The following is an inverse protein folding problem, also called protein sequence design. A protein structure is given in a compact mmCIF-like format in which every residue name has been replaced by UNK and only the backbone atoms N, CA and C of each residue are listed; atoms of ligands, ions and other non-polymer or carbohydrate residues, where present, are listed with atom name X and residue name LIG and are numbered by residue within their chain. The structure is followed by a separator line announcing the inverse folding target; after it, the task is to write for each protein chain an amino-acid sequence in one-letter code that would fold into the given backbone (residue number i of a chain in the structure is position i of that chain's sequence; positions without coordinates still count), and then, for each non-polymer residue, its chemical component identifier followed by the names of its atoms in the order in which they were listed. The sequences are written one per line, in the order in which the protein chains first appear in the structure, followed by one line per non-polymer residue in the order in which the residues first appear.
data_IF_188784012290
#
_entry.id   IF_188784012290
#
_cell.length_a   1.000
_cell.length_b   1.000
_cell.length_c   1.000
_cell.angle_alpha   90.00
_cell.angle_beta   90.00
_cell.angle_gamma   90.00
#
_symmetry.space_group_name_H-M   'P 1'
#
loop_
_entity.id
_entity.type
_entity.pdbx_description
1 polymer ?
#
# COMPACT_ATOMS: atom_id res chain seq x y z
N UNK A 1 1.67 4.48 11.70
CA UNK A 1 2.47 5.73 11.51
C UNK A 1 3.39 5.63 10.89
N UNK A 2 4.47 4.42 10.88
CA UNK A 2 5.70 4.06 9.86
C UNK A 2 5.17 3.98 8.21
N UNK A 3 4.19 3.04 8.13
CA UNK A 3 3.77 2.98 6.68
C UNK A 3 3.19 4.13 5.72
N UNK A 4 2.36 5.28 6.73
CA UNK A 4 2.30 6.11 5.79
C UNK A 4 3.01 6.93 5.94
N UNK A 5 3.75 7.43 6.71
CA UNK A 5 5.20 8.55 7.07
C UNK A 5 6.12 8.30 5.55
N UNK A 6 6.54 6.53 5.29
CA UNK A 6 7.38 6.66 4.58
C UNK A 6 6.61 6.09 3.03
N UNK A 7 5.17 6.21 3.16
CA UNK A 7 4.31 6.07 1.96
C UNK A 7 4.45 7.34 1.02
N UNK A 8 4.04 8.77 2.30
CA UNK A 8 4.58 9.83 1.61
C UNK A 8 5.83 10.55 1.59
N UNK A 9 6.43 9.81 2.55
CA UNK A 9 8.07 10.23 1.89
C UNK A 9 8.78 10.32 0.46
N UNK A 10 8.15 9.04 0.22
CA UNK A 10 8.84 8.30 -1.13
C UNK A 10 7.82 9.44 -2.08
N UNK A 11 6.57 9.80 -1.95
CA UNK A 11 6.38 10.85 -3.23
C UNK A 11 6.38 11.75 -3.33
N UNK A 12 7.93 12.72 -2.16
CA UNK A 12 8.33 13.83 -1.95
C UNK A 12 9.65 13.15 -2.72
N UNK A 13 10.16 12.10 -3.33
CA UNK A 13 11.64 11.80 -3.23
C UNK A 13 12.14 11.97 -4.37
N UNK A 14 13.32 13.07 -5.08
CA UNK A 14 13.94 13.26 -6.02
C UNK A 14 13.93 12.37 -6.86
N UNK A 15 14.10 12.34 -7.78
CA UNK A 15 14.47 11.16 -9.30
C UNK A 15 16.29 10.92 -8.82
N UNK A 16 16.69 9.77 -9.51
CA UNK A 16 17.85 9.39 -9.76
C UNK A 16 18.88 10.83 -10.64
N UNK A 17 17.92 11.20 -11.87
CA UNK A 17 18.86 12.35 -11.88
C UNK A 17 18.93 13.46 -11.79
N UNK A 18 17.99 13.73 -10.47
CA UNK A 18 18.73 14.55 -9.37
C UNK A 18 19.93 14.48 -8.21
N UNK A 19 19.64 13.84 -7.41
CA UNK A 19 20.35 13.39 -6.52
C UNK A 19 21.11 11.93 -6.81
N UNK A 20 20.97 11.54 -7.62
CA UNK A 20 21.76 10.00 -8.15
C UNK A 20 21.77 9.10 -7.09
N UNK A 21 23.06 8.11 -6.72
CA UNK A 21 22.56 6.82 -5.88
C UNK A 21 22.10 7.41 -4.83
N UNK A 22 21.76 8.94 -4.25
CA UNK A 22 21.37 8.79 -2.94
C UNK A 22 19.91 8.97 -2.94
N UNK A 23 19.38 9.32 -4.03
CA UNK A 23 17.67 8.86 -4.49
C UNK A 23 17.74 6.92 -4.28
N UNK A 24 18.50 6.17 -4.47
CA UNK A 24 18.38 4.57 -4.46
C UNK A 24 18.54 4.32 -2.83
N UNK A 25 19.51 4.63 -1.92
CA UNK A 25 19.41 4.56 -0.74
C UNK A 25 18.61 5.09 0.09
N UNK A 26 17.61 6.29 -0.37
CA UNK A 26 16.84 6.85 0.63
C UNK A 26 15.41 6.04 0.48
N UNK A 27 15.45 5.80 -1.23
CA UNK A 27 14.08 4.83 -1.31
C UNK A 27 13.76 3.25 -0.75
N UNK A 28 15.27 2.61 -0.78
CA UNK A 28 15.91 1.34 -0.65
C UNK A 28 15.19 1.59 1.02
N UNK A 29 15.74 2.64 2.03
CA UNK A 29 15.20 2.79 3.26
C UNK A 29 13.76 2.79 3.91
N UNK A 30 13.17 3.95 3.08
CA UNK A 30 11.62 3.61 2.82
C UNK A 30 11.13 2.46 2.67
N UNK A 31 11.37 1.58 1.75
CA UNK A 31 10.56 0.52 1.14
C UNK A 31 11.42 -0.58 2.47
N UNK A 32 12.22 -0.73 3.04
CA UNK A 32 12.43 -1.16 4.52
C UNK A 32 11.68 -0.83 5.60
N UNK A 33 11.57 0.59 5.88
CA UNK A 33 10.29 0.68 6.85
C UNK A 33 8.87 0.84 6.68
N UNK A 34 9.03 0.80 5.10
CA UNK A 34 7.12 -0.09 4.77
C UNK A 34 7.10 -1.52 5.30
N UNK A 35 8.10 -2.27 4.53
CA UNK A 35 7.79 -3.83 4.75
C UNK A 35 8.02 -4.27 6.48
N UNK A 36 8.61 -3.26 7.04
CA UNK A 36 8.66 -3.55 8.78
C UNK A 36 7.26 -3.17 9.13
N UNK A 37 6.44 -2.01 8.18
CA UNK A 37 5.41 -1.98 9.10
C UNK A 37 4.01 -2.66 8.42
N UNK A 38 4.15 -2.99 7.79
CA UNK A 38 3.61 -3.72 6.72
C UNK A 38 3.43 -5.51 7.42
N UNK A 39 4.67 -5.94 8.10
CA UNK A 39 4.64 -7.52 8.43
C UNK A 39 3.60 -7.13 9.77
N UNK A 40 4.03 -6.28 10.72
CA UNK A 40 3.32 -6.04 11.72
C UNK A 40 1.47 -5.63 11.82
N UNK A 41 1.31 -5.23 11.07
CA UNK A 41 0.03 -4.67 10.27
C UNK A 41 -1.00 -6.04 9.61
N UNK A 42 -0.37 -6.53 8.71
CA UNK A 42 -0.85 -7.41 7.64
C UNK A 42 -1.59 -8.73 8.80
N UNK A 43 -0.59 -9.31 9.53
CA UNK A 43 -0.80 -10.90 10.35
C UNK A 43 -1.39 -10.18 11.64
N UNK A 44 -1.37 -9.42 12.24
CA UNK A 44 -1.56 -8.77 13.58
C UNK A 44 -3.50 -8.07 13.92
N UNK A 45 -3.83 -7.67 12.76
CA UNK A 45 -5.06 -6.94 12.50
C UNK A 45 -6.11 -7.79 12.76
N UNK A 46 -6.10 -8.60 11.55
CA UNK A 46 -6.92 -9.94 11.52
C UNK A 46 -7.19 -10.88 12.81
N UNK A 47 -6.28 -11.03 12.80
CA UNK A 47 -6.06 -11.46 14.33
C UNK A 47 -6.92 -11.23 16.06
N UNK A 48 -6.16 -9.81 15.86
CA UNK A 48 -7.08 -8.95 17.05
C UNK A 48 -8.33 -9.25 16.84
N UNK A 49 -9.06 -8.88 15.50
CA UNK A 49 -10.25 -8.49 14.78
C UNK A 49 -10.79 -9.75 15.31
N UNK A 50 -9.88 -11.42 14.85
CA UNK A 50 -10.95 -12.20 15.11
C UNK A 50 -11.01 -12.59 16.79
N UNK A 51 -10.01 -12.16 17.33
CA UNK A 51 -10.07 -12.39 18.92
C UNK A 51 -11.23 -11.81 19.55
N UNK A 52 -11.23 -10.24 19.07
CA UNK A 52 -12.26 -9.24 19.77
C UNK A 52 -14.36 -9.44 19.24
N UNK A 53 -14.10 -10.40 17.86
CA UNK A 53 -15.54 -10.87 16.98
C UNK A 53 -16.18 -12.01 18.04
N UNK A 54 -17.39 -11.79 18.16
CA UNK A 54 -18.12 -13.06 18.73
C UNK A 54 -18.15 -14.46 18.34
N UNK A 55 -18.20 -15.01 18.79
CA UNK A 55 -17.48 -16.67 18.52
C UNK A 55 -18.18 -16.98 17.03
N UNK A 56 -19.13 -16.39 16.53
CA UNK A 56 -19.98 -17.54 15.20
C UNK A 56 -19.73 -16.23 14.72
N UNK A 57 -18.87 -15.33 14.35
CA UNK A 57 -18.66 -14.11 13.02
C UNK A 57 -17.27 -14.15 12.83
N UNK A 58 -15.97 -14.60 13.88
CA UNK A 58 -14.45 -14.53 13.96
C UNK A 58 -14.40 -14.70 12.54
N UNK A 59 -14.25 -15.22 11.88
CA UNK A 59 -13.98 -15.21 10.19
C UNK A 59 -14.19 -14.24 8.97
N UNK A 60 -16.01 -13.48 9.52
CA UNK A 60 -16.38 -12.79 9.08
C UNK A 60 -15.33 -11.47 8.76
N UNK A 61 -14.93 -11.03 10.40
CA UNK A 61 -14.04 -9.91 10.62
C UNK A 61 -12.53 -10.15 10.41
N UNK A 62 -11.97 -11.22 10.49
CA UNK A 62 -10.99 -11.81 10.20
C UNK A 62 -10.59 -11.42 8.14
N UNK A 63 -11.66 -11.53 8.03
CA UNK A 63 -11.53 -11.56 6.15
C UNK A 63 -11.80 -10.15 5.91
N UNK A 64 -12.60 -8.86 6.44
CA UNK A 64 -11.93 -7.53 6.39
C UNK A 64 -10.68 -6.86 6.23
N UNK A 65 -10.21 -7.36 7.20
CA UNK A 65 -9.02 -6.81 7.18
C UNK A 65 -8.11 -7.16 5.27
N UNK A 66 -8.23 -8.53 5.05
CA UNK A 66 -8.08 -9.20 4.07
C UNK A 66 -8.64 -8.38 2.61
N UNK A 67 -9.67 -8.00 2.50
CA UNK A 67 -10.46 -7.46 1.36
C UNK A 67 -9.74 -5.73 0.75
N UNK A 68 -8.98 -5.40 2.04
CA UNK A 68 -8.37 -4.05 1.60
C UNK A 68 -7.92 -4.32 0.66
N UNK A 69 -6.53 -5.21 0.12
CA UNK A 69 -5.84 -5.01 -0.78
C UNK A 69 -6.54 -5.70 -2.08
N UNK A 70 -7.28 -6.15 -2.24
CA UNK A 70 -8.50 -6.82 -3.57
C UNK A 70 -8.85 -5.31 -3.77
N UNK A 71 -9.17 -4.67 -3.12
CA UNK A 71 -10.40 -3.54 -2.98
C UNK A 71 -9.62 -2.75 -3.91
N UNK A 72 -8.42 -2.09 -3.48
CA UNK A 72 -7.09 -1.13 -3.66
C UNK A 72 -7.12 -1.32 -5.06
N UNK A 73 -6.50 -2.70 -5.29
CA UNK A 73 -6.42 -3.36 -6.99
C UNK A 73 -7.46 -2.98 -7.69
N UNK A 74 -8.63 -3.49 -6.93
CA UNK A 74 -9.31 -3.21 -8.18
C UNK A 74 -9.99 -1.76 -8.37
N UNK A 75 -9.54 -0.85 -7.81
CA UNK A 75 -10.11 0.44 -7.38
C UNK A 75 -8.88 0.98 -8.76
N UNK A 76 -7.38 0.86 -8.51
CA UNK A 76 -6.56 1.72 -8.73
C UNK A 76 -6.69 0.67 -10.33
N UNK A 77 -6.76 -0.35 -10.80
CA UNK A 77 -7.22 -0.90 -12.32
C UNK A 77 -8.08 -0.60 -13.10
N UNK A 78 -9.26 0.15 -12.32
CA UNK A 78 -10.62 0.52 -12.70
C UNK A 78 -9.96 1.96 -13.16
N UNK A 79 -9.41 2.76 -12.19
CA UNK A 79 -8.81 4.49 -12.21
C UNK A 79 -7.81 3.96 -13.68
N UNK A 80 -6.88 3.14 -14.03
CA UNK A 80 -6.01 2.83 -14.98
C UNK A 80 -6.52 3.00 -15.84
N UNK A 81 -7.64 1.93 -15.70
CA UNK A 81 -8.41 1.61 -17.38
C UNK A 81 -9.16 2.88 -17.76
N UNK A 82 -9.23 3.63 -17.07
CA UNK A 82 -10.24 4.38 -17.27
C UNK A 82 -9.58 5.83 -18.15
N UNK A 83 -8.35 6.09 -17.44
CA UNK A 83 -7.55 6.76 -17.85
C UNK A 83 -6.81 6.61 -19.07
N UNK A 84 -6.35 5.44 -19.57
CA UNK A 84 -6.22 4.57 -20.81
C UNK A 84 -7.01 4.49 -21.77
N UNK A 85 -8.59 4.31 -21.33
CA UNK A 85 -9.87 4.43 -22.49
C UNK A 85 -9.66 6.48 -22.51
N UNK A 86 -9.95 7.09 -22.08
CA UNK A 86 -10.22 8.77 -21.88
C UNK A 86 -8.80 9.59 -22.27
N UNK A 87 -7.05 8.92 -22.41
CA UNK A 87 -6.36 10.20 -22.73
C UNK A 87 -5.91 9.44 -23.92
N UNK A 88 -5.73 10.16 -25.09
CA UNK A 88 -4.97 10.30 -26.62
C UNK A 88 -3.71 9.83 -26.35
N UNK A 89 -2.77 8.24 -27.07
CA UNK A 89 -2.06 7.76 -27.45
C UNK A 89 -0.86 8.40 -27.33
N UNK A 90 -1.17 10.03 -27.70
CA UNK A 90 0.07 10.87 -27.66
C UNK A 90 0.37 11.57 -25.93
N UNK A 91 -0.30 11.18 -25.08
CA UNK A 91 -0.10 11.55 -23.91
C UNK A 91 0.31 10.48 -22.51
N UNK A 92 0.20 9.34 -23.12
CA UNK A 92 0.83 8.23 -22.37
C UNK A 92 2.49 8.13 -22.58
#
# INVERSE_FOLDING_TARGET
FLLGTSTAGIAFLPGYASIGFTAIVLLSIFRFAQGLALGGSWDGLPSLLALNAPPNKRGWYAMLGQLGAPLGFFLASALFAYLYSSLPLADF
#
